data_IF_394509268063
#
_entry.id   IF_394509268063
#
_cell.length_a   1.000
_cell.length_b   1.000
_cell.length_c   1.000
_cell.angle_alpha   90.00
_cell.angle_beta   90.00
_cell.angle_gamma   90.00
#
_symmetry.space_group_name_H-M   'P 1'
#
loop_
_entity.id
_entity.type
_entity.pdbx_description
1 polymer ?
#
# COMPACT_ATOMS: atom_id res chain seq x y z
N UNK A 1 9.36 2.86 -28.29
CA UNK A 1 9.91 3.27 -26.72
C UNK A 1 8.66 4.69 -27.04
N UNK A 2 7.72 4.39 -25.67
CA UNK A 2 6.68 5.54 -26.15
C UNK A 2 7.36 6.57 -24.81
N UNK A 3 6.75 7.32 -25.26
CA UNK A 3 7.09 8.74 -24.23
C UNK A 3 6.61 8.16 -22.66
N UNK A 4 5.21 7.96 -22.44
CA UNK A 4 4.95 7.24 -21.13
C UNK A 4 5.77 6.29 -20.43
N UNK A 5 6.45 5.44 -21.28
CA UNK A 5 7.51 4.49 -20.89
C UNK A 5 8.67 5.35 -20.02
N UNK A 6 9.17 6.25 -20.53
CA UNK A 6 10.48 7.28 -20.08
C UNK A 6 10.25 8.21 -18.97
N UNK A 7 8.67 8.78 -19.25
CA UNK A 7 8.14 9.19 -17.97
C UNK A 7 7.88 8.60 -16.72
N UNK A 8 7.39 6.93 -17.04
CA UNK A 8 7.53 5.95 -15.92
C UNK A 8 9.25 5.80 -15.44
N UNK A 9 10.08 5.44 -15.95
CA UNK A 9 11.31 5.84 -15.41
C UNK A 9 11.62 6.42 -14.59
N UNK A 10 11.05 7.87 -15.32
CA UNK A 10 12.37 8.92 -14.13
C UNK A 10 11.44 9.31 -12.98
N UNK A 11 9.71 8.98 -12.62
CA UNK A 11 9.38 9.12 -11.73
C UNK A 11 9.05 8.27 -11.09
N UNK A 12 9.31 6.36 -10.88
CA UNK A 12 9.52 5.53 -10.66
C UNK A 12 10.86 5.73 -9.81
N UNK A 13 11.82 6.19 -9.84
CA UNK A 13 13.30 6.43 -9.22
C UNK A 13 13.07 7.17 -8.23
N UNK A 14 12.73 8.38 -8.49
CA UNK A 14 11.65 9.54 -7.53
C UNK A 14 10.88 8.96 -6.68
N UNK A 15 10.24 7.79 -7.12
CA UNK A 15 9.29 7.05 -6.17
C UNK A 15 10.29 6.32 -5.26
N UNK A 16 10.83 5.51 -5.74
CA UNK A 16 11.37 4.46 -4.96
C UNK A 16 12.28 5.04 -3.99
N UNK A 17 12.94 6.76 -3.76
CA UNK A 17 14.03 7.12 -3.31
C UNK A 17 13.38 7.76 -1.92
N UNK A 18 11.60 7.93 -2.68
CA UNK A 18 10.83 8.78 -1.58
C UNK A 18 10.45 7.43 -0.37
N UNK A 19 9.83 6.33 -0.94
CA UNK A 19 9.88 4.87 0.14
C UNK A 19 11.13 4.79 1.13
N UNK A 20 12.45 5.00 0.28
CA UNK A 20 13.33 4.42 0.98
C UNK A 20 13.41 5.76 1.90
N UNK A 21 12.96 7.03 1.45
CA UNK A 21 12.90 8.03 2.99
C UNK A 21 12.31 8.18 3.90
N UNK A 22 11.06 7.03 3.98
CA UNK A 22 10.18 7.14 5.08
C UNK A 22 10.09 5.69 5.83
N UNK A 23 10.95 4.53 5.24
CA UNK A 23 10.79 2.65 5.57
C UNK A 23 12.61 3.21 5.81
N UNK A 24 12.26 2.64 7.19
CA UNK A 24 13.63 2.45 7.92
C UNK A 24 14.13 1.13 7.36
N UNK A 25 13.26 -0.41 7.21
CA UNK A 25 13.79 -1.44 6.70
C UNK A 25 13.69 -1.61 4.90
N UNK A 26 15.38 -1.93 4.67
CA UNK A 26 14.87 -1.86 2.96
C UNK A 26 14.49 -2.89 2.35
N UNK A 27 14.08 -3.91 3.06
CA UNK A 27 12.82 -5.19 2.62
C UNK A 27 11.53 -4.64 2.85
N UNK A 28 11.13 -3.94 3.55
CA UNK A 28 9.86 -3.61 4.23
C UNK A 28 9.34 -2.72 2.67
N UNK A 29 10.78 -1.23 2.35
CA UNK A 29 10.57 -0.42 1.27
C UNK A 29 10.43 -1.22 -0.23
N UNK A 30 11.26 -2.68 -0.38
CA UNK A 30 10.71 -3.33 -1.83
C UNK A 30 9.09 -3.68 -1.47
N UNK A 31 9.04 -4.04 -0.13
CA UNK A 31 7.52 -4.85 -0.42
C UNK A 31 6.14 -3.49 -0.63
N UNK A 32 6.44 -2.40 0.00
CA UNK A 32 5.66 -1.28 -0.11
C UNK A 32 5.64 -1.02 -1.51
N UNK A 33 7.03 -1.01 -2.28
CA UNK A 33 7.53 -0.54 -3.64
C UNK A 33 6.71 -1.43 -4.51
N UNK A 34 6.53 -2.93 -4.75
CA UNK A 34 6.02 -3.96 -5.39
C UNK A 34 4.25 -3.79 -4.76
N UNK A 35 4.01 -3.41 -3.59
CA UNK A 35 2.52 -2.62 -3.60
C UNK A 35 1.70 -1.89 -4.48
N UNK A 36 3.15 -0.86 -4.47
CA UNK A 36 2.58 0.74 -5.08
C UNK A 36 2.55 0.54 -6.65
N UNK A 37 3.82 -0.39 -6.98
CA UNK A 37 3.12 -1.08 -8.79
C UNK A 37 2.21 -1.55 -9.26
N UNK A 38 1.56 -2.45 -8.08
CA UNK A 38 0.30 -3.12 -7.96
C UNK A 38 -0.92 -2.46 -8.49
N UNK A 39 -0.79 -1.62 -7.44
CA UNK A 39 -1.77 -0.11 -7.08
C UNK A 39 -1.84 0.46 -8.43
N UNK A 40 -1.01 1.10 -8.82
CA UNK A 40 -0.51 1.73 -10.06
C UNK A 40 -1.28 1.30 -11.24
N UNK A 41 -0.53 -0.09 -11.59
CA UNK A 41 -1.03 -0.74 -12.69
C UNK A 41 -2.82 -1.08 -12.49
N UNK A 42 -3.14 -1.28 -11.60
CA UNK A 42 -4.67 -2.24 -11.40
C UNK A 42 -5.55 -0.49 -11.52
N UNK A 43 -5.03 0.52 -11.14
CA UNK A 43 -5.65 1.83 -11.16
C UNK A 43 -5.20 2.88 -12.53
N UNK A 44 -4.22 2.31 -13.42
CA UNK A 44 -3.75 3.36 -14.19
C UNK A 44 -4.92 3.79 -15.00
N UNK A 45 -5.86 3.91 -15.66
CA UNK A 45 -7.03 3.89 -16.04
C UNK A 45 -7.93 4.54 -15.46
N UNK A 46 -7.71 4.66 -14.22
CA UNK A 46 -8.32 5.90 -13.77
C UNK A 46 -7.99 7.59 -13.76
N UNK A 47 -6.15 7.23 -14.52
CA UNK A 47 -6.05 8.65 -14.43
C UNK A 47 -6.43 8.61 -15.71
N UNK A 48 -7.25 10.15 -15.70
CA UNK A 48 -8.25 10.50 -17.18
C UNK A 48 -7.11 12.07 -17.06
N UNK A 49 -5.86 12.35 -16.53
CA UNK A 49 -4.56 13.62 -16.70
C UNK A 49 -3.81 13.45 -16.72
N UNK A 50 -3.04 13.46 -17.68
CA UNK A 50 -1.39 12.90 -17.46
C UNK A 50 -0.43 14.14 -16.66
N UNK A 51 -1.12 15.16 -16.64
CA UNK A 51 -0.83 16.23 -15.64
C UNK A 51 -0.36 16.06 -14.47
N UNK A 52 -1.31 15.08 -13.71
CA UNK A 52 -1.89 14.55 -12.43
C UNK A 52 -0.95 13.36 -12.27
N UNK A 53 -0.45 12.18 -13.13
CA UNK A 53 0.69 11.18 -13.20
C UNK A 53 1.44 11.75 -11.74
N UNK A 54 2.35 12.54 -11.87
CA UNK A 54 3.11 12.78 -10.80
C UNK A 54 2.57 12.13 -9.45
N UNK A 55 1.41 13.61 -8.57
CA UNK A 55 0.71 13.88 -7.71
C UNK A 55 0.17 12.57 -7.34
N UNK A 56 -0.90 11.20 -8.45
CA UNK A 56 -1.59 10.68 -7.77
C UNK A 56 -0.54 9.18 -7.89
N UNK A 57 0.70 9.03 -8.40
CA UNK A 57 1.51 7.85 -7.62
C UNK A 57 2.30 8.55 -6.38
N UNK A 58 2.59 9.60 -6.01
CA UNK A 58 2.81 9.73 -4.78
C UNK A 58 1.29 9.68 -3.57
N UNK A 59 0.31 9.71 -4.06
CA UNK A 59 -0.91 9.48 -3.55
C UNK A 59 -0.72 8.16 -3.18
N UNK A 60 -0.64 6.86 -3.91
CA UNK A 60 -0.56 5.63 -4.26
C UNK A 60 0.22 5.24 -2.68
N UNK A 61 1.67 5.77 -3.64
CA UNK A 61 3.21 5.79 -2.29
C UNK A 61 2.61 5.78 -0.93
N UNK A 62 1.96 6.97 -0.20
CA UNK A 62 1.59 7.51 0.43
C UNK A 62 0.30 6.61 1.51
N UNK A 63 -0.31 6.48 1.02
CA UNK A 63 -1.33 5.33 0.95
C UNK A 63 -0.64 3.88 1.33
N UNK A 64 -0.08 3.32 0.58
CA UNK A 64 1.01 1.92 0.90
C UNK A 64 2.01 2.12 2.25
N UNK A 65 2.15 2.89 1.95
CA UNK A 65 3.16 3.50 3.36
C UNK A 65 2.53 3.15 4.40
N UNK A 66 1.12 4.23 4.63
CA UNK A 66 0.27 4.23 5.98
C UNK A 66 -0.33 3.14 6.19
N UNK A 67 -0.82 2.04 5.17
CA UNK A 67 -1.26 0.93 5.02
C UNK A 67 -0.67 -0.39 5.67
N UNK A 68 0.84 -0.34 5.33
CA UNK A 68 1.82 -0.63 5.75
C UNK A 68 2.14 -0.68 7.23
N UNK A 69 2.44 0.28 7.89
CA UNK A 69 2.49 0.76 9.29
C UNK A 69 1.33 0.28 10.09
N UNK A 70 0.14 0.51 9.27
CA UNK A 70 -1.04 0.13 9.92
C UNK A 70 -1.35 -1.36 10.18
N UNK A 71 -0.91 -2.49 9.31
CA UNK A 71 -0.75 -3.40 9.36
C UNK A 71 0.58 -4.09 10.22
N UNK A 72 1.64 -3.19 10.20
CA UNK A 72 2.66 -3.75 11.12
C UNK A 72 2.47 -3.41 12.70
N UNK A 73 1.73 -2.36 12.95
CA UNK A 73 0.79 -1.57 14.19
C UNK A 73 0.48 -3.94 14.24
N UNK A 74 1.15 -4.09 15.89
CA UNK A 74 0.39 -5.17 16.43
C UNK A 74 -0.75 -4.38 16.76
N UNK A 75 -1.77 -4.96 15.78
CA UNK A 75 -3.36 -4.80 16.39
C UNK A 75 -3.56 -5.57 17.30
N UNK A 76 -3.46 -5.47 18.71
CA UNK A 76 -4.00 -5.58 19.43
C UNK A 76 -5.72 -6.42 18.81
N UNK A 77 -5.57 -7.95 19.08
CA UNK A 77 -6.32 -8.57 18.38
C UNK A 77 -7.19 -9.07 19.55
N UNK A 78 -7.87 -7.68 20.15
CA UNK A 78 -8.87 -8.40 21.33
C UNK A 78 -9.56 -10.10 20.93
N UNK A 79 -9.28 -10.54 21.65
CA UNK A 79 -9.54 -12.04 21.53
C UNK A 79 -11.37 -11.88 21.79
N UNK A 80 -11.76 -12.04 20.27
CA UNK A 80 -13.33 -12.05 20.49
C UNK A 80 -14.06 -13.27 21.12
N UNK A 81 -14.38 -13.21 22.38
CA UNK A 81 -15.13 -13.65 23.06
C UNK A 81 -16.35 -13.70 22.79
N UNK A 82 -16.88 -14.80 22.27
CA UNK A 82 -17.86 -15.15 22.04
C UNK A 82 -18.46 -16.33 23.00
N UNK A 83 -18.54 -15.64 24.39
CA UNK A 83 -20.01 -17.07 25.51
C UNK A 83 -20.79 -17.25 24.43
N UNK A 84 -21.22 -18.40 25.30
CA UNK A 84 -22.25 -18.78 24.47
C UNK A 84 -22.28 -19.94 23.48
N UNK A 85 -21.98 -21.44 23.84
CA UNK A 85 -22.42 -22.52 23.65
C UNK A 85 -23.58 -22.73 25.08
N UNK A 86 -24.93 -22.64 24.30
CA UNK A 86 -26.09 -23.09 25.59
C UNK A 86 -25.80 -24.42 25.87
N UNK A 87 -25.55 -24.51 27.41
CA UNK A 87 -25.42 -25.74 27.97
C UNK A 87 -27.10 -26.07 27.58
N UNK A 88 -27.25 -27.06 27.11
CA UNK A 88 -29.24 -27.61 26.75
C UNK A 88 -29.07 -28.50 28.19
N UNK A 89 -30.02 -27.73 29.14
CA UNK A 89 -30.35 -27.94 30.71
C UNK A 89 -30.47 -30.07 29.99
N UNK A 90 -29.74 -30.58 31.06
CA UNK A 90 -30.36 -31.99 31.62
C UNK A 90 -30.32 -32.00 33.01
N UNK A 91 -31.64 -32.50 33.31
CA UNK A 91 -31.99 -32.35 35.08
C UNK A 91 -33.15 -31.59 35.15
#
# INVERSE_FOLDING_TARGET
>A
MTAIETLWRGTSDQLLSFIHSRVHEPTQAEDILQDVFLKMYERIHTLRDDQKLESWMYQIARNAIIDHYRTHKPTDTLPNEMPTHLAPSDG
#
